data_IF_949601739139
#
_entry.id   IF_949601739139
#
_cell.length_a   1.000
_cell.length_b   1.000
_cell.length_c   1.000
_cell.angle_alpha   90.00
_cell.angle_beta   90.00
_cell.angle_gamma   90.00
#
_symmetry.space_group_name_H-M   'P 1'
#
loop_
_entity.id
_entity.type
_entity.pdbx_description
1 polymer ?
#
# COMPACT_ATOMS: atom_id res chain seq x y z
N UNK A 1 11.16 12.49 -12.02
CA UNK A 1 9.85 12.48 -10.83
C UNK A 1 10.97 12.50 -9.71
N UNK A 2 10.59 13.35 -8.49
CA UNK A 2 11.32 13.65 -7.19
C UNK A 2 10.49 12.14 -6.67
N UNK A 3 10.87 12.39 -5.62
CA UNK A 3 10.46 11.13 -4.11
C UNK A 3 9.47 11.20 -3.79
N UNK A 4 8.94 12.70 -3.33
CA UNK A 4 7.98 13.03 -2.89
C UNK A 4 6.63 12.73 -4.11
N UNK A 5 6.62 13.43 -5.05
CA UNK A 5 5.98 12.80 -6.26
C UNK A 5 5.70 11.63 -6.62
N UNK A 6 6.80 10.78 -6.07
CA UNK A 6 6.60 9.36 -6.56
C UNK A 6 5.58 8.90 -5.28
N UNK A 7 6.04 8.81 -3.85
CA UNK A 7 5.43 8.73 -3.01
C UNK A 7 4.00 8.83 -2.62
N UNK A 8 3.45 10.51 -3.76
CA UNK A 8 2.06 10.71 -3.46
C UNK A 8 1.60 9.62 -4.42
N UNK A 9 1.58 9.61 -5.50
CA UNK A 9 1.52 8.77 -6.87
C UNK A 9 1.24 7.48 -5.75
N UNK A 10 2.05 6.81 -5.21
CA UNK A 10 1.81 5.56 -4.97
C UNK A 10 0.86 5.32 -3.60
N UNK A 11 0.90 6.29 -3.04
CA UNK A 11 -0.53 6.89 -1.96
C UNK A 11 -1.65 6.59 -2.50
N UNK A 12 -2.28 7.73 -3.73
CA UNK A 12 -3.01 7.68 -4.58
C UNK A 12 -3.59 6.42 -5.27
N UNK A 13 -2.58 5.51 -5.99
CA UNK A 13 -2.83 4.09 -6.31
C UNK A 13 -3.23 3.20 -5.34
N UNK A 14 -3.04 3.40 -3.95
CA UNK A 14 -3.15 2.64 -2.94
C UNK A 14 -4.92 2.62 -2.68
N UNK A 15 -5.06 3.67 -2.51
CA UNK A 15 -6.75 3.75 -2.58
C UNK A 15 -7.76 3.40 -4.00
N UNK A 16 -7.32 2.85 -4.52
CA UNK A 16 -7.44 2.78 -6.23
C UNK A 16 -7.46 1.17 -5.67
N UNK A 17 -6.45 0.07 -5.55
CA UNK A 17 -5.91 -0.82 -5.07
C UNK A 17 -6.81 -1.88 -4.16
N UNK A 18 -7.07 -1.36 -3.30
CA UNK A 18 -7.68 -2.03 -1.93
C UNK A 18 -9.17 -2.15 -1.85
N UNK A 19 -9.41 -1.97 -2.89
CA UNK A 19 -11.37 -2.05 -3.22
C UNK A 19 -11.65 -3.63 -3.39
N UNK A 20 -11.04 -4.51 -3.69
CA UNK A 20 -11.10 -5.77 -4.31
C UNK A 20 -10.59 -6.87 -3.66
N UNK A 21 -10.19 -6.84 -2.27
CA UNK A 21 -8.73 -7.71 -1.34
C UNK A 21 -10.34 -8.46 -0.42
N UNK A 22 -10.16 -9.67 -0.81
CA UNK A 22 -10.84 -10.99 -0.02
C UNK A 22 -10.51 -11.23 1.67
N UNK A 23 -9.16 -10.96 1.84
CA UNK A 23 -8.03 -10.96 2.72
C UNK A 23 -8.66 -9.84 4.02
N UNK A 24 -10.07 -9.89 4.84
CA UNK A 24 -9.99 -8.93 5.52
C UNK A 24 -8.75 -8.62 6.55
N UNK A 25 -7.61 -8.61 6.65
CA UNK A 25 -6.83 -9.26 7.83
C UNK A 25 -5.84 -8.24 7.33
N UNK A 26 -5.46 -8.91 5.87
CA UNK A 26 -4.06 -8.56 5.51
C UNK A 26 -4.73 -7.08 4.88
N UNK A 27 -5.86 -6.77 4.68
CA UNK A 27 -6.08 -5.46 4.31
C UNK A 27 -6.32 -4.47 5.04
N UNK A 28 -6.85 -4.85 6.10
CA UNK A 28 -6.62 -3.71 7.79
C UNK A 28 -5.16 -3.75 7.58
N UNK A 29 -4.16 -4.60 7.90
CA UNK A 29 -2.83 -4.30 7.50
C UNK A 29 -2.00 -3.60 6.92
N UNK A 30 -2.39 -3.69 5.95
CA UNK A 30 -2.15 -2.68 4.55
C UNK A 30 -2.32 -1.50 4.35
N UNK A 31 -4.23 -1.18 5.22
CA UNK A 31 -4.51 0.17 5.54
C UNK A 31 -3.83 0.84 6.62
N UNK A 32 -3.50 -0.01 7.47
CA UNK A 32 -3.01 1.00 8.79
C UNK A 32 -1.37 1.44 8.20
N UNK A 33 -0.63 0.64 7.03
CA UNK A 33 0.50 1.22 6.73
C UNK A 33 0.30 2.27 5.75
N UNK A 34 -0.67 2.49 5.19
CA UNK A 34 -1.23 3.01 4.19
C UNK A 34 -1.29 4.18 5.04
N UNK A 35 -2.05 4.24 6.14
CA UNK A 35 -1.59 5.76 7.14
C UNK A 35 -0.83 6.18 7.72
N UNK A 36 -0.07 5.21 7.92
CA UNK A 36 1.42 5.30 8.34
C UNK A 36 2.45 6.19 7.65
N UNK A 37 2.23 5.74 6.24
CA UNK A 37 2.86 6.49 4.75
C UNK A 37 1.97 7.86 4.96
N UNK A 38 0.90 8.45 5.02
CA UNK A 38 0.36 9.64 4.78
C UNK A 38 0.80 10.19 5.79
N UNK A 39 0.84 9.89 6.97
CA UNK A 39 1.40 10.07 8.45
C UNK A 39 2.86 10.72 7.98
N UNK A 40 3.69 10.10 8.04
CA UNK A 40 5.06 10.15 7.49
C UNK A 40 5.50 11.39 6.40
N UNK A 41 4.71 11.39 5.39
CA UNK A 41 4.81 11.75 4.10
C UNK A 41 4.72 13.75 4.77
N UNK A 42 3.26 13.85 5.51
CA UNK A 42 2.86 14.84 6.08
C UNK A 42 4.17 15.90 6.72
N UNK A 43 4.82 14.59 7.50
CA UNK A 43 6.13 15.26 8.40
C UNK A 43 7.23 15.33 7.38
N UNK A 44 7.39 15.13 6.27
CA UNK A 44 8.90 15.42 5.76
C UNK A 44 9.40 14.14 5.77
N UNK A 45 9.03 13.04 6.41
CA UNK A 45 9.85 11.69 6.07
C UNK A 45 9.65 10.63 5.26
N UNK A 46 10.20 10.98 4.19
CA UNK A 46 10.16 10.22 2.92
C UNK A 46 10.80 9.09 2.46
N UNK A 47 11.43 8.71 3.69
CA UNK A 47 12.19 7.59 3.65
C UNK A 47 11.12 6.49 4.17
N UNK A 48 10.73 6.57 5.12
CA UNK A 48 9.22 6.24 6.07
C UNK A 48 8.81 5.78 5.72
N UNK A 49 7.61 6.92 5.28
CA UNK A 49 6.69 6.91 4.19
C UNK A 49 6.47 6.37 2.81
N UNK A 50 7.77 6.30 2.38
CA UNK A 50 7.85 5.11 0.84
C UNK A 50 8.41 3.40 1.30
N UNK A 51 8.72 3.68 2.86
CA UNK A 51 8.96 1.89 3.52
C UNK A 51 7.30 1.58 3.78
N UNK A 52 6.48 2.46 3.89
CA UNK A 52 4.92 2.24 4.46
C UNK A 52 4.57 1.84 3.32
N UNK A 53 4.34 2.58 2.62
CA UNK A 53 3.65 2.57 1.19
C UNK A 53 3.78 1.40 0.30
N UNK A 54 4.89 1.30 -0.11
CA UNK A 54 5.57 -0.15 -0.79
C UNK A 54 5.21 -1.52 0.02
N UNK A 55 5.26 -1.41 1.28
CA UNK A 55 4.81 -2.46 2.13
C UNK A 55 3.40 -2.83 2.30
N UNK A 56 2.73 -1.92 2.35
CA UNK A 56 0.84 -1.63 1.77
C UNK A 56 1.02 -2.22 0.63
N UNK A 57 1.36 -1.88 -0.60
CA UNK A 57 1.34 -2.06 -1.48
C UNK A 57 1.79 -3.87 -1.91
N UNK A 58 2.44 -4.40 -1.51
CA UNK A 58 3.16 -5.65 -1.21
C UNK A 58 2.39 -6.71 -0.52
N UNK A 59 1.35 -6.41 0.22
CA UNK A 59 0.75 -6.88 0.82
C UNK A 59 -0.47 -7.53 0.43
N UNK A 60 -1.05 -6.14 -0.33
CA UNK A 60 -2.14 -6.46 -1.10
C UNK A 60 -1.78 -7.35 -2.61
N UNK A 61 -0.61 -7.23 -3.14
CA UNK A 61 -0.25 -7.90 -4.36
C UNK A 61 0.12 -9.39 -3.35
N UNK A 62 0.36 -9.79 -2.37
CA UNK A 62 0.42 -11.47 -1.83
C UNK A 62 -1.15 -11.55 -2.01
N UNK A 63 -2.01 -10.83 -1.44
CA UNK A 63 -3.11 -11.56 -1.75
C UNK A 63 -3.91 -11.76 -3.11
N UNK A 64 -3.96 -11.15 -3.98
CA UNK A 64 -4.35 -10.90 -5.49
C UNK A 64 -3.34 -12.24 -5.78
N UNK A 65 -2.07 -12.78 -5.68
CA UNK A 65 -1.23 -13.85 -6.28
C UNK A 65 -2.17 -15.21 -5.71
N UNK A 66 -2.46 -15.06 -4.26
CA UNK A 66 -2.88 -16.57 -3.54
C UNK A 66 -4.28 -16.54 -4.26
N UNK A 67 -5.33 -15.68 -4.95
CA UNK A 67 -6.43 -15.79 -5.48
C UNK A 67 -6.23 -16.83 -7.02
N UNK A 68 -5.16 -16.23 -7.79
CA UNK A 68 -4.88 -16.93 -8.80
C UNK A 68 -4.82 -18.21 -8.91
N UNK A 69 -3.82 -18.41 -8.01
CA UNK A 69 -3.34 -19.78 -7.58
C UNK A 69 -4.06 -20.95 -7.47
N UNK A 70 -5.75 -20.80 -6.76
CA UNK A 70 -7.04 -20.96 -6.08
C UNK A 70 -7.88 -21.57 -8.09
N UNK A 71 -7.48 -20.87 -8.99
CA UNK A 71 -8.31 -20.77 -10.19
C UNK A 71 -7.87 -22.02 -11.43
N UNK A 72 -6.41 -22.12 -10.71
CA UNK A 72 -5.95 -23.49 -11.46
C UNK A 72 -5.65 -24.96 -11.12
#
# INVERSE_FOLDING_TARGET
MNIEERIKKDIELFEKNCKEVGDKEILEMAKRYYEDAKYYFSKGDYFTSFGCINYAHGLIDAIRMKKEDKIS
#
